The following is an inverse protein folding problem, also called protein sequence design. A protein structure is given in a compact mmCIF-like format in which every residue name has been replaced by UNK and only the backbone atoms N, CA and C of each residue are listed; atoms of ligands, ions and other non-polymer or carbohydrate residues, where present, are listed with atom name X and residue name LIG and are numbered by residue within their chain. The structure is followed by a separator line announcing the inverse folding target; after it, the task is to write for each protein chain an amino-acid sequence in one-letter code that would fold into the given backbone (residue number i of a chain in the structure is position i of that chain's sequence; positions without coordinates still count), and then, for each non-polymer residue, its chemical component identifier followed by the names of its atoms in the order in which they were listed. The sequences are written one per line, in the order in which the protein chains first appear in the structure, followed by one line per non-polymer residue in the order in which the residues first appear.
data_IF_292245678589
#
_entry.id   IF_292245678589
#
_cell.length_a   1.000
_cell.length_b   1.000
_cell.length_c   1.000
_cell.angle_alpha   90.00
_cell.angle_beta   90.00
_cell.angle_gamma   90.00
#
_symmetry.space_group_name_H-M   'P 1'
#
loop_
_entity.id
_entity.type
_entity.pdbx_description
1 polymer ?
#
# COMPACT_ATOMS: atom_id res chain seq x y z
N UNK A 1 7.76 -1.30 3.46
CA UNK A 1 7.33 0.08 3.50
C UNK A 1 6.34 0.52 1.99
N UNK A 2 5.73 1.09 2.08
CA UNK A 2 5.25 1.31 0.70
C UNK A 2 5.28 2.85 0.04
N UNK A 3 5.23 3.45 -0.91
CA UNK A 3 5.10 4.59 -1.42
C UNK A 3 3.71 5.31 -1.21
N UNK A 4 3.58 6.13 0.01
CA UNK A 4 2.43 6.84 0.10
C UNK A 4 2.18 8.15 -1.14
N UNK A 5 2.96 8.72 -1.75
CA UNK A 5 2.82 9.65 -2.80
C UNK A 5 2.12 8.61 -4.10
N UNK A 6 2.77 7.29 -4.66
CA UNK A 6 2.48 6.18 -5.49
C UNK A 6 0.67 6.20 -4.72
N UNK A 7 0.26 5.71 -3.68
CA UNK A 7 -0.81 5.85 -3.29
C UNK A 7 -1.92 7.09 -3.80
N UNK A 8 -1.49 7.61 -3.32
CA UNK A 8 -2.31 9.21 -3.15
C UNK A 8 -2.56 9.83 -4.77
N UNK A 9 -1.55 9.49 -5.49
CA UNK A 9 -1.56 9.90 -6.62
C UNK A 9 -2.49 8.66 -7.88
N UNK A 10 -2.61 7.62 -7.50
CA UNK A 10 -3.75 6.42 -7.86
C UNK A 10 -4.95 6.93 -7.03
N UNK A 11 -4.80 7.64 -6.42
CA UNK A 11 -6.39 8.35 -6.22
C UNK A 11 -6.92 9.61 -6.58
N UNK A 12 -6.17 10.07 -7.55
CA UNK A 12 -6.19 11.60 -8.24
C UNK A 12 -6.34 12.84 -7.54
N UNK A 13 -5.59 12.29 -6.45
CA UNK A 13 -5.41 13.83 -5.52
C UNK A 13 -4.51 14.50 -5.69
N UNK A 14 -4.94 15.85 -5.93
CA UNK A 14 -3.65 16.56 -6.54
C UNK A 14 -2.71 17.26 -5.73
N UNK A 15 -1.78 17.25 -5.37
CA UNK A 15 0.22 17.61 -4.74
C UNK A 15 -0.28 18.82 -3.65
N UNK A 16 -1.61 19.72 -3.52
CA UNK A 16 -1.49 20.89 -2.78
C UNK A 16 -2.08 19.73 -1.50
N UNK A 17 -3.34 18.81 -1.80
CA UNK A 17 -3.96 18.08 -1.17
C UNK A 17 -3.06 16.58 -0.68
N UNK A 18 -2.09 16.54 -1.42
CA UNK A 18 -1.53 15.01 -0.73
C UNK A 18 -0.28 15.72 0.33
N UNK A 19 0.03 16.92 0.24
CA UNK A 19 1.20 17.29 0.48
C UNK A 19 0.56 17.74 1.84
N UNK A 20 -0.53 18.42 2.60
CA UNK A 20 -1.49 18.85 3.37
C UNK A 20 -1.85 17.76 4.63
N UNK A 21 -2.23 16.43 3.74
CA UNK A 21 -2.50 15.10 4.27
C UNK A 21 -0.98 14.82 5.35
N UNK A 22 -0.35 14.49 4.12
CA UNK A 22 0.98 14.25 4.70
C UNK A 22 1.90 14.92 5.76
N UNK A 23 1.59 16.26 5.37
CA UNK A 23 2.27 17.12 6.73
C UNK A 23 1.44 16.81 8.24
N UNK A 24 0.38 17.06 7.66
CA UNK A 24 -0.94 16.41 8.99
C UNK A 24 -0.19 15.18 9.94
N UNK A 25 -0.08 14.37 9.02
CA UNK A 25 0.04 12.56 9.21
C UNK A 25 1.87 12.72 9.87
N UNK A 26 2.37 13.10 9.94
CA UNK A 26 3.93 13.31 10.27
C UNK A 26 4.00 14.62 11.29
N UNK A 27 3.11 15.42 11.46
CA UNK A 27 2.83 15.94 12.83
C UNK A 27 2.20 15.26 13.97
N UNK A 28 1.02 14.39 13.38
CA UNK A 28 0.69 13.38 14.49
C UNK A 28 1.34 12.09 14.86
N UNK A 29 1.77 11.71 13.75
CA UNK A 29 2.85 10.31 13.98
C UNK A 29 4.26 10.41 13.81
N UNK A 30 5.27 11.78 14.51
CA UNK A 30 6.46 11.83 14.05
C UNK A 30 7.21 10.72 13.94
N UNK A 31 8.31 10.55 12.79
CA UNK A 31 9.14 9.66 12.39
C UNK A 31 9.10 8.38 11.55
N UNK A 32 7.44 8.62 11.31
CA UNK A 32 6.43 7.70 11.06
C UNK A 32 6.43 7.74 9.35
N UNK A 33 6.72 8.63 9.02
CA UNK A 33 7.13 8.94 7.43
C UNK A 33 8.46 9.07 7.16
N UNK A 34 8.89 8.40 6.13
CA UNK A 34 10.08 8.74 5.22
C UNK A 34 10.28 9.38 3.81
N UNK A 35 10.53 10.62 3.62
CA UNK A 35 10.97 11.17 2.63
C UNK A 35 11.93 10.42 1.59
N UNK A 36 12.20 10.31 0.78
CA UNK A 36 12.98 9.89 -0.54
C UNK A 36 12.84 10.77 -1.72
N UNK A 37 14.11 11.71 -1.66
CA UNK A 37 14.03 12.22 -2.50
C UNK A 37 15.74 11.80 -3.37
N UNK A 38 15.37 12.03 -4.47
CA UNK A 38 16.70 11.73 -5.63
C UNK A 38 17.18 10.53 -5.30
N UNK A 39 16.54 9.50 -5.72
CA UNK A 39 16.62 7.87 -6.31
C UNK A 39 16.87 8.11 -7.61
N UNK A 40 17.58 7.25 -8.08
CA UNK A 40 18.24 6.88 -9.28
C UNK A 40 17.21 6.70 -10.37
N UNK A 41 16.54 5.83 -9.69
CA UNK A 41 15.36 4.78 -10.56
C UNK A 41 13.99 6.16 -9.48
N UNK A 42 13.50 7.17 -10.29
CA UNK A 42 12.92 8.04 -9.71
C UNK A 42 11.68 7.95 -9.49
N UNK A 43 11.04 6.39 -9.75
CA UNK A 43 9.68 5.70 -9.67
C UNK A 43 9.85 5.65 -7.54
N UNK A 44 10.91 5.67 -7.40
CA UNK A 44 11.09 5.25 -5.91
C UNK A 44 11.10 6.86 -4.65
N UNK A 45 11.29 7.94 -5.84
CA UNK A 45 10.64 8.95 -4.93
C UNK A 45 9.47 9.07 -4.19
N UNK A 46 9.70 10.21 -3.08
CA UNK A 46 8.12 9.95 -2.51
C UNK A 46 8.25 10.04 -1.08
N UNK A 47 7.03 9.89 -0.38
CA UNK A 47 6.93 9.50 0.77
C UNK A 47 6.47 8.18 1.53
N UNK A 48 6.89 7.87 2.30
CA UNK A 48 7.16 5.83 2.28
C UNK A 48 6.88 5.78 4.11
N UNK A 49 5.78 4.37 4.33
CA UNK A 49 5.27 4.72 5.57
C UNK A 49 4.91 3.30 5.80
N UNK A 50 5.23 2.48 6.98
CA UNK A 50 4.86 1.32 7.73
C UNK A 50 3.80 0.63 7.46
N UNK A 51 3.57 -0.32 6.50
CA UNK A 51 2.53 -1.05 6.04
C UNK A 51 1.07 -0.68 6.37
N UNK A 52 0.87 -0.80 7.86
CA UNK A 52 -0.82 -0.64 8.27
C UNK A 52 -1.10 0.96 7.87
N UNK A 53 -0.18 1.81 8.22
CA UNK A 53 0.08 2.88 8.01
C UNK A 53 -0.44 3.42 6.38
N UNK A 54 0.46 2.85 5.62
CA UNK A 54 -0.26 3.16 4.04
C UNK A 54 -1.44 2.52 3.72
N UNK A 55 -2.21 0.96 4.38
CA UNK A 55 -3.60 0.66 4.19
C UNK A 55 -4.39 1.74 4.80
N UNK A 56 -4.33 1.91 6.03
CA UNK A 56 -4.92 3.15 6.50
C UNK A 56 -5.04 4.35 5.85
N UNK A 57 -4.47 5.13 4.89
CA UNK A 57 -3.85 5.75 3.73
C UNK A 57 -4.82 5.73 2.58
N UNK A 58 -4.62 4.43 1.86
CA UNK A 58 -5.37 4.12 1.15
C UNK A 58 -6.86 3.68 1.39
N UNK A 59 -7.24 3.50 2.84
CA UNK A 59 -8.75 3.03 2.96
C UNK A 59 -9.51 4.59 3.05
N UNK A 60 -8.78 5.50 3.53
CA UNK A 60 -8.92 6.78 3.47
C UNK A 60 -9.62 7.63 2.32
N UNK A 61 -8.37 7.24 1.82
CA UNK A 61 -8.93 7.78 0.01
C UNK A 61 -10.09 7.28 -1.17
N UNK A 62 -9.75 5.44 -0.33
CA UNK A 62 -11.22 4.86 -1.41
C UNK A 62 -10.47 3.49 -2.21
N UNK A 63 -9.03 3.88 -2.20
CA UNK A 63 -8.41 2.77 -3.21
C UNK A 63 -8.06 1.57 -3.01
N UNK A 64 -8.35 1.01 -1.75
CA UNK A 64 -7.74 0.06 -1.50
C UNK A 64 -7.83 -1.58 -2.16
N UNK A 65 -8.95 -1.21 -3.00
CA UNK A 65 -9.85 -2.52 -3.70
C UNK A 65 -9.00 -2.44 -5.46
N UNK A 66 -9.07 -1.42 -5.88
CA UNK A 66 -8.03 -1.17 -6.65
C UNK A 66 -6.58 -1.46 -6.67
N UNK A 67 -6.12 -1.16 -5.51
CA UNK A 67 -4.49 -1.75 -4.87
C UNK A 67 -4.52 -2.56 -4.14
N UNK A 68 -5.65 -3.77 -3.94
CA UNK A 68 -5.73 -4.99 -3.05
C UNK A 68 -4.24 -5.83 -3.42
N UNK A 69 -3.70 -5.95 -4.54
CA UNK A 69 -2.23 -6.87 -4.54
C UNK A 69 -1.26 -5.69 -4.09
N UNK A 70 -1.39 -5.25 -3.75
CA UNK A 70 -0.31 -4.06 -2.78
C UNK A 70 -0.15 -4.66 -1.43
N UNK A 71 -1.88 -5.30 -0.78
CA UNK A 71 -1.92 -4.83 0.62
C UNK A 71 -1.93 -6.07 0.54
N UNK A 72 -2.03 -7.09 -0.30
CA UNK A 72 -1.85 -8.83 0.19
C UNK A 72 -0.88 -9.37 0.96
N UNK A 73 -0.61 -9.66 1.86
CA UNK A 73 0.76 -9.96 2.66
C UNK A 73 1.26 -11.46 2.60
N UNK A 74 0.17 -12.12 2.02
CA UNK A 74 0.33 -13.64 2.20
C UNK A 74 -0.84 -14.17 0.89
N UNK A 75 -0.19 -13.92 -0.18
CA UNK A 75 -0.67 -14.48 -1.56
C UNK A 75 -1.54 -16.07 -1.58
N UNK A 76 -0.33 -16.47 -1.14
CA UNK A 76 -0.60 -18.58 -1.06
C UNK A 76 -1.86 -18.75 0.11
N UNK A 77 -1.64 -17.97 1.19
CA UNK A 77 -2.66 -18.33 1.95
C UNK A 77 -4.06 -17.92 1.67
N UNK A 78 -4.30 -16.41 1.17
CA UNK A 78 -5.33 -16.05 0.25
C UNK A 78 -5.76 -17.00 -0.54
N UNK A 79 -5.35 -17.50 -1.89
CA UNK A 79 -5.60 -18.13 -2.47
C UNK A 79 -5.76 -19.54 -1.98
N UNK A 80 -5.40 -20.22 -0.81
CA UNK A 80 -5.55 -21.51 -0.33
C UNK A 80 -6.70 -21.51 0.31
N UNK A 81 -7.22 -19.84 0.67
CA UNK A 81 -8.29 -19.67 1.93
C UNK A 81 -9.73 -19.84 0.37
N UNK A 82 -9.15 -19.24 -1.01
CA UNK A 82 -10.43 -18.71 -1.43
C UNK A 82 -10.28 -20.66 -2.70
N UNK A 83 -9.19 -21.68 -2.69
CA UNK A 83 -9.76 -22.88 -3.51
C UNK A 83 -10.07 -23.62 -2.50
N UNK A 84 -10.04 -23.38 -1.07
CA UNK A 84 -11.14 -24.46 -0.06
C UNK A 84 -12.70 -23.90 -0.40
N UNK A 85 -12.55 -22.28 -0.73
CA UNK A 85 -14.02 -21.98 -0.58
C UNK A 85 -14.53 -22.41 -1.85
N UNK A 86 -13.62 -22.27 -2.70
CA UNK A 86 -13.82 -23.45 -4.02
C UNK A 86 -14.55 -24.74 -4.15
N UNK A 87 -14.33 -25.41 -3.37
CA UNK A 87 -14.33 -27.13 -3.27
C UNK A 87 -13.46 -27.48 -4.17
N UNK A 88 -11.79 -26.35 -4.74
CA UNK A 88 -10.83 -26.84 -5.07
C UNK A 88 -10.19 -27.42 -4.26
N UNK A 89 -9.89 -29.28 -4.18
CA UNK A 89 -8.94 -29.48 -3.55
C UNK A 89 -7.31 -29.59 -4.48
N UNK A 90 -6.68 -28.86 -4.26
CA UNK A 90 -5.52 -28.77 -5.24
C UNK A 90 -4.72 -29.44 -3.97
N UNK A 91 -4.60 -31.19 -4.59
CA UNK A 91 -3.20 -31.43 -4.34
C UNK A 91 -2.13 -30.84 -5.25
N UNK A 92 -1.58 -30.20 -4.98
CA UNK A 92 -0.07 -29.43 -5.91
C UNK A 92 1.31 -29.74 -3.90
N UNK A 93 1.57 -31.22 -4.40
CA UNK A 93 2.51 -31.10 -4.00
C UNK A 93 3.83 -30.69 -4.79
N UNK A 94 4.57 -29.63 -4.69
CA UNK A 94 5.98 -29.63 -5.63
C UNK A 94 6.63 -30.29 -4.97
N UNK A 95 7.45 -31.33 -5.48
CA UNK A 95 8.48 -32.15 -5.01
C UNK A 95 10.13 -31.04 -5.48
#
# INVERSE_FOLDING_TARGET
MINLSAILHAAEWDEDRRDRLLVREDEKHPGMLVLVEDDPTKEFNGVWAPYDKALAIANHVGVTEELWPLFVHNLTEVLSRLGRLRGFSTALQIR
#
